data_IF_035678083355
#
_entry.id   IF_035678083355
#
_cell.length_a   1.000
_cell.length_b   1.000
_cell.length_c   1.000
_cell.angle_alpha   90.00
_cell.angle_beta   90.00
_cell.angle_gamma   90.00
#
_symmetry.space_group_name_H-M   'P 1'
#
loop_
_entity.id
_entity.type
_entity.pdbx_description
1 polymer ?
#
# COMPACT_ATOMS: atom_id res chain seq x y z
N UNK A 1 -24.45 3.30 -8.43
CA UNK A 1 -23.12 3.66 -8.60
C UNK A 1 -22.63 1.86 -8.61
N UNK A 2 -22.90 1.09 -7.76
CA UNK A 2 -21.72 0.14 -7.89
C UNK A 2 -22.47 -1.00 -9.43
N UNK A 3 -22.60 -0.97 -10.38
CA UNK A 3 -23.37 -1.70 -11.48
C UNK A 3 -21.84 -2.27 -12.56
N UNK A 4 -21.67 -3.21 -12.43
CA UNK A 4 -20.31 -3.99 -13.46
C UNK A 4 -20.65 -3.09 -14.68
N UNK A 5 -21.97 -2.61 -15.26
CA UNK A 5 -22.16 -1.63 -16.67
C UNK A 5 -21.16 -0.87 -16.94
N UNK A 6 -21.43 0.13 -15.38
CA UNK A 6 -20.65 1.56 -15.73
C UNK A 6 -19.09 1.16 -15.80
N UNK A 7 -18.18 -0.03 -15.01
CA UNK A 7 -16.94 -0.04 -15.30
C UNK A 7 -16.61 -0.77 -16.97
N UNK A 8 -17.50 -1.27 -17.21
CA UNK A 8 -17.37 -2.01 -18.76
C UNK A 8 -17.39 -0.47 -19.78
N UNK A 9 -18.45 0.29 -19.56
CA UNK A 9 -18.44 1.36 -20.34
C UNK A 9 -17.61 2.55 -19.81
N UNK A 10 -16.80 2.73 -19.07
CA UNK A 10 -15.80 3.12 -18.27
C UNK A 10 -14.51 2.94 -19.04
N UNK A 11 -14.80 1.75 -19.20
CA UNK A 11 -13.37 1.28 -20.20
C UNK A 11 -13.56 1.78 -21.69
N UNK A 12 -14.95 1.53 -22.11
CA UNK A 12 -15.02 1.07 -23.89
C UNK A 12 -14.91 2.19 -24.10
N UNK A 13 -14.80 3.73 -23.09
CA UNK A 13 -15.49 4.78 -24.46
C UNK A 13 -14.04 5.93 -24.30
N UNK A 14 -12.62 5.33 -24.03
CA UNK A 14 -11.42 6.40 -24.07
C UNK A 14 -10.05 5.72 -23.43
N UNK A 15 -9.50 6.44 -24.11
CA UNK A 15 -8.15 5.86 -24.45
C UNK A 15 -6.99 5.80 -23.30
N UNK A 16 -6.05 6.17 -23.02
CA UNK A 16 -4.42 6.07 -22.35
C UNK A 16 -4.65 6.45 -20.96
N UNK A 17 -5.25 7.48 -20.74
CA UNK A 17 -5.78 8.19 -19.81
C UNK A 17 -6.45 7.84 -18.76
N UNK A 18 -7.50 6.93 -19.04
CA UNK A 18 -8.26 5.65 -17.83
C UNK A 18 -7.47 4.69 -17.34
N UNK A 19 -6.21 3.99 -18.37
CA UNK A 19 -5.34 3.24 -17.68
C UNK A 19 -3.94 3.72 -16.67
N UNK A 20 -3.80 4.85 -16.95
CA UNK A 20 -3.02 5.67 -15.82
C UNK A 20 -3.96 5.81 -14.70
N UNK A 21 -5.52 6.23 -14.78
CA UNK A 21 -6.48 5.87 -13.50
C UNK A 21 -6.77 4.74 -12.65
N UNK A 22 -6.25 3.67 -13.13
CA UNK A 22 -6.12 2.64 -12.39
C UNK A 22 -4.80 2.55 -11.68
N UNK A 23 -3.80 2.87 -11.99
CA UNK A 23 -2.64 3.15 -10.92
C UNK A 23 -3.17 3.69 -9.76
N UNK A 24 -4.11 4.55 -9.17
CA UNK A 24 -4.52 5.11 -8.19
C UNK A 24 -5.45 3.85 -7.44
N UNK A 25 -5.91 3.15 -8.60
CA UNK A 25 -6.38 1.70 -7.65
C UNK A 25 -5.23 1.09 -7.17
N UNK A 26 -4.11 0.49 -7.82
CA UNK A 26 -3.14 0.40 -7.43
C UNK A 26 -2.46 0.57 -6.19
N UNK A 27 -2.42 1.86 -6.41
CA UNK A 27 -1.58 2.68 -4.55
C UNK A 27 -2.66 2.34 -3.86
N UNK A 28 -4.21 1.75 -3.87
CA UNK A 28 -4.86 0.98 -2.42
C UNK A 28 -4.38 -0.19 -2.43
N UNK A 29 -4.20 -0.88 -3.35
CA UNK A 29 -3.68 -2.18 -2.72
C UNK A 29 -2.33 -2.54 -2.42
N UNK A 30 -1.69 -1.65 -2.23
CA UNK A 30 -0.20 -1.36 -1.50
C UNK A 30 -0.35 -1.16 -0.28
N UNK A 31 -1.95 -0.75 0.10
CA UNK A 31 -2.06 -0.57 1.73
C UNK A 31 -2.50 -2.38 2.45
N UNK A 32 -3.07 -3.34 1.70
CA UNK A 32 -3.33 -4.11 1.43
C UNK A 32 -1.90 -4.89 2.30
N UNK A 33 -1.45 -5.14 1.38
CA UNK A 33 0.54 -5.71 1.32
C UNK A 33 1.37 -5.33 2.52
N UNK A 34 1.40 -3.56 2.79
CA UNK A 34 1.65 -3.42 4.09
C UNK A 34 1.27 -4.38 5.43
N UNK A 35 -0.48 -3.96 5.31
CA UNK A 35 -1.16 -4.67 6.09
C UNK A 35 -0.64 -6.16 6.55
N UNK A 36 -0.53 -7.01 5.40
CA UNK A 36 0.16 -8.15 5.67
C UNK A 36 1.45 -8.28 5.82
N UNK A 37 2.28 -7.42 5.85
CA UNK A 37 3.58 -7.63 6.16
C UNK A 37 3.55 -7.38 7.71
N UNK A 38 2.90 -6.74 8.33
CA UNK A 38 2.15 -6.89 9.56
C UNK A 38 2.10 -7.94 10.56
N UNK A 39 1.32 -9.04 9.78
CA UNK A 39 0.84 -10.43 9.97
C UNK A 39 1.57 -10.75 10.97
N UNK A 40 3.50 -10.91 10.40
CA UNK A 40 4.80 -11.12 11.69
C UNK A 40 4.22 -10.66 13.18
N UNK A 41 3.67 -9.87 13.22
CA UNK A 41 3.53 -9.17 14.69
C UNK A 41 2.06 -9.94 15.29
N UNK A 42 1.15 -9.92 14.67
CA UNK A 42 -0.16 -9.74 14.58
C UNK A 42 -1.47 -11.18 14.47
N UNK A 43 -2.22 -11.88 15.04
CA UNK A 43 -2.50 -13.21 14.67
C UNK A 43 -3.74 -12.81 13.53
N UNK A 44 -3.55 -13.41 12.43
CA UNK A 44 -4.40 -13.34 11.53
C UNK A 44 -6.16 -12.57 11.97
N UNK A 45 -6.45 -13.79 12.90
CA UNK A 45 -7.93 -13.69 13.24
C UNK A 45 -8.22 -12.48 13.69
N UNK A 46 -7.36 -11.04 14.23
CA UNK A 46 -6.92 -10.26 15.02
C UNK A 46 -7.37 -8.96 13.53
N UNK A 47 -6.66 -9.20 12.13
CA UNK A 47 -6.31 -8.41 11.53
C UNK A 47 -6.90 -8.69 10.36
N UNK A 48 -7.89 -9.53 10.45
CA UNK A 48 -9.23 -9.98 9.73
C UNK A 48 -10.38 -9.48 10.12
N UNK A 49 -10.72 -9.53 11.49
CA UNK A 49 -11.50 -8.96 12.23
C UNK A 49 -11.76 -7.63 12.36
N UNK A 50 -10.28 -6.57 12.87
CA UNK A 50 -10.34 -5.04 12.36
C UNK A 50 -10.66 -4.87 11.03
N UNK A 51 -9.82 -5.16 9.84
CA UNK A 51 -10.30 -4.62 8.93
C UNK A 51 -11.26 -4.94 7.86
N UNK A 52 -12.05 -5.78 8.17
CA UNK A 52 -14.14 -6.44 7.82
C UNK A 52 -14.96 -5.40 8.42
N UNK A 53 -14.68 -5.47 9.93
CA UNK A 53 -15.70 -4.93 11.18
C UNK A 53 -15.61 -3.18 10.41
N UNK A 54 -14.05 -2.73 10.71
CA UNK A 54 -14.36 -1.20 10.80
C UNK A 54 -13.27 -0.62 9.69
N UNK A 55 -12.10 -0.76 9.02
CA UNK A 55 -11.82 -0.47 8.39
C UNK A 55 -12.44 -0.58 7.09
N UNK A 56 -12.90 -1.30 6.38
CA UNK A 56 -13.68 -1.33 5.33
C UNK A 56 -14.82 -0.94 4.83
N UNK A 57 -15.72 -1.26 5.75
CA UNK A 57 -16.93 -0.03 5.74
C UNK A 57 -16.53 1.50 5.97
N UNK A 58 -15.70 1.61 6.89
CA UNK A 58 -15.35 3.01 7.33
C UNK A 58 -14.68 3.60 5.41
N UNK A 59 -13.55 2.99 5.03
CA UNK A 59 -13.18 3.34 3.40
C UNK A 59 -13.90 3.28 2.51
N UNK A 60 -14.91 2.31 2.47
CA UNK A 60 -16.07 2.43 1.49
C UNK A 60 -17.17 3.36 1.60
N UNK A 61 -17.79 3.92 2.85
CA UNK A 61 -18.11 5.01 3.37
C UNK A 61 -17.26 6.63 2.51
N UNK A 62 -16.20 6.49 2.96
CA UNK A 62 -14.75 7.43 1.93
C UNK A 62 -15.19 7.82 1.11
N UNK A 63 -14.77 6.90 0.46
CA UNK A 63 -14.59 6.82 -1.02
C UNK A 63 -15.92 6.92 -1.48
N UNK A 64 -17.08 6.58 -1.43
CA UNK A 64 -18.01 7.04 -1.80
C UNK A 64 -18.65 8.31 -1.63
N UNK A 65 -18.54 8.96 -0.76
CA UNK A 65 -18.44 10.69 -0.18
C UNK A 65 -17.66 11.35 -1.00
N UNK A 66 -16.21 11.07 -1.44
CA UNK A 66 -15.60 11.64 -2.27
C UNK A 66 -15.99 11.40 -3.69
N UNK A 67 -16.50 10.08 -4.11
CA UNK A 67 -17.22 10.40 -5.25
C UNK A 67 -18.61 11.13 -5.55
N UNK A 68 -19.44 11.09 -4.10
CA UNK A 68 -20.44 11.98 -4.38
C UNK A 68 -20.17 13.42 -4.40
N UNK A 69 -19.14 14.22 -3.60
CA UNK A 69 -18.63 15.38 -3.73
C UNK A 69 -18.12 15.39 -5.50
N UNK A 70 -17.56 14.68 -5.49
CA UNK A 70 -16.46 15.02 -6.98
C UNK A 70 -17.37 14.82 -8.58
N UNK A 71 -18.82 14.41 -8.17
CA UNK A 71 -19.90 14.65 -9.39
C UNK A 71 -20.45 16.06 -9.57
N UNK A 72 -20.19 16.72 -8.07
CA UNK A 72 -20.94 17.86 -8.40
C UNK A 72 -19.87 19.11 -8.77
N UNK A 73 -18.38 18.45 -8.18
CA UNK A 73 -17.33 19.54 -8.28
C UNK A 73 -16.27 18.47 -9.19
N UNK A 74 -15.93 18.51 -10.34
CA UNK A 74 -14.80 17.65 -11.05
C UNK A 74 -13.49 18.54 -11.36
N UNK A 75 -13.51 19.43 -10.95
CA UNK A 75 -12.00 19.73 -11.15
C UNK A 75 -11.29 19.92 -9.84
N UNK A 76 -11.57 19.55 -8.60
CA UNK A 76 -11.40 19.12 -7.54
C UNK A 76 -10.84 17.74 -7.28
N UNK A 77 -9.67 17.26 -7.74
CA UNK A 77 -9.68 15.38 -7.94
C UNK A 77 -8.34 15.84 -7.00
N UNK A 78 -7.08 16.34 -6.84
CA UNK A 78 -6.12 16.61 -6.37
C UNK A 78 -6.43 16.61 -4.29
N UNK A 79 -7.45 17.97 -4.33
CA UNK A 79 -7.71 18.03 -2.58
C UNK A 79 -8.85 17.52 -2.44
N UNK A 80 -9.56 16.14 -3.21
CA UNK A 80 -11.05 15.61 -3.27
C UNK A 80 -10.80 15.47 -1.54
N UNK A 81 -10.54 14.72 -0.99
CA UNK A 81 -10.55 14.37 0.33
C UNK A 81 -10.77 15.94 1.45
N UNK A 82 -9.83 16.85 1.69
CA UNK A 82 -9.96 18.15 2.37
C UNK A 82 -11.31 18.75 1.73
N UNK A 83 -11.46 18.60 0.57
CA UNK A 83 -12.56 19.45 -0.03
C UNK A 83 -13.68 19.04 0.38
N UNK A 84 -13.80 17.68 0.37
CA UNK A 84 -15.19 17.07 0.80
C UNK A 84 -15.65 17.52 1.98
N UNK A 85 -14.82 17.79 3.32
CA UNK A 85 -15.13 17.65 4.68
C UNK A 85 -15.46 19.35 4.43
N UNK A 86 -16.98 19.68 5.52
CA UNK A 86 -17.04 20.73 5.96
C UNK A 86 -16.21 21.49 6.49
N UNK A 87 -16.31 22.59 6.38
CA UNK A 87 -15.65 23.85 7.31
C UNK A 87 -15.51 23.44 8.46
N UNK A 88 -16.44 23.19 9.04
CA UNK A 88 -16.65 22.84 10.57
C UNK A 88 -15.89 22.04 11.27
N UNK A 89 -15.78 20.84 10.55
CA UNK A 89 -14.75 19.79 11.26
C UNK A 89 -13.46 19.63 10.20
N UNK A 90 -12.82 20.68 9.51
CA UNK A 90 -11.75 20.61 8.76
C UNK A 90 -11.13 20.54 9.94
N UNK A 91 -10.38 21.36 10.66
CA UNK A 91 -9.24 21.18 11.94
C UNK A 91 -9.55 19.91 12.17
N UNK A 92 -10.06 19.50 13.20
CA UNK A 92 -10.51 18.47 13.72
C UNK A 92 -9.99 17.10 13.08
N UNK A 93 -10.35 17.17 11.63
CA UNK A 93 -10.11 15.89 10.63
C UNK A 93 -8.44 15.96 9.95
N UNK A 94 -8.51 17.24 9.80
CA UNK A 94 -6.71 17.37 9.50
C UNK A 94 -5.85 16.89 10.93
N UNK A 95 -5.99 16.85 11.77
CA UNK A 95 -5.32 16.94 13.22
C UNK A 95 -5.48 15.07 13.01
N UNK A 96 -6.66 14.71 13.15
CA UNK A 96 -6.44 13.28 12.94
C UNK A 96 -6.11 12.58 11.63
N UNK A 97 -5.79 13.24 10.50
CA UNK A 97 -5.43 12.28 9.53
C UNK A 97 -4.10 12.38 9.29
N UNK A 98 -3.19 13.84 9.91
CA UNK A 98 -1.71 13.82 10.15
C UNK A 98 -1.24 13.04 11.09
N UNK A 99 -2.44 12.31 12.76
CA UNK A 99 -1.74 11.39 13.58
C UNK A 99 -1.49 10.16 12.81
N UNK A 100 -3.15 9.97 12.20
CA UNK A 100 -2.93 8.43 11.38
C UNK A 100 -1.28 8.25 10.47
N UNK A 101 -0.95 9.54 9.29
CA UNK A 101 -0.01 9.67 8.96
C UNK A 101 1.01 9.05 9.48
N UNK A 102 1.14 9.84 10.44
CA UNK A 102 2.49 9.63 11.74
C UNK A 102 2.94 7.87 12.28
N UNK A 103 1.58 7.71 12.55
CA UNK A 103 1.68 6.33 12.95
C UNK A 103 1.54 5.06 11.65
N UNK A 104 1.38 5.48 10.51
CA UNK A 104 1.54 4.89 9.27
C UNK A 104 3.16 4.53 9.21
N UNK A 105 3.54 5.87 8.93
CA UNK A 105 5.29 6.03 9.12
C UNK A 105 6.05 5.20 10.28
N UNK A 106 5.19 4.77 11.10
CA UNK A 106 5.99 3.98 12.23
C UNK A 106 5.92 2.54 12.16
N UNK A 107 4.43 2.57 11.90
CA UNK A 107 4.37 0.67 11.34
C UNK A 107 5.40 0.23 10.16
N UNK A 108 5.81 1.19 9.28
CA UNK A 108 6.44 0.97 7.62
C UNK A 108 7.97 0.69 8.32
N UNK A 109 8.46 1.57 9.40
CA UNK A 109 9.47 1.74 9.36
C UNK A 109 9.98 0.16 10.82
N UNK A 110 8.97 0.19 11.65
CA UNK A 110 9.06 -1.42 12.25
C UNK A 110 8.75 -3.24 11.23
N UNK A 111 8.35 -2.64 10.33
CA UNK A 111 7.82 -3.70 9.47
C UNK A 111 9.36 -3.84 8.51
N UNK A 112 10.00 -2.56 8.23
CA UNK A 112 11.43 -2.37 7.57
C UNK A 112 13.24 -3.85 8.70
N UNK A 113 12.81 -3.12 9.77
CA UNK A 113 13.35 -3.67 10.72
C UNK A 113 13.41 -5.13 11.16
N UNK A 114 12.10 -5.79 10.81
CA UNK A 114 11.45 -7.00 10.81
C UNK A 114 12.15 -7.54 9.51
N UNK A 115 11.56 -7.07 8.55
CA UNK A 115 12.20 -7.29 6.99
C UNK A 115 14.32 -7.96 7.09
N UNK A 116 14.82 -6.58 7.84
CA UNK A 116 15.86 -7.02 7.71
C UNK A 116 16.83 -7.94 8.96
N UNK A 117 16.00 -8.30 9.43
CA UNK A 117 15.96 -9.17 10.62
C UNK A 117 15.55 -10.39 9.74
N UNK A 118 14.95 -10.77 9.12
CA UNK A 118 14.33 -11.87 8.26
C UNK A 118 15.91 -11.78 7.05
N UNK A 119 15.99 -10.79 6.55
CA UNK A 119 17.07 -11.19 5.53
C UNK A 119 18.40 -11.42 5.84
N UNK A 120 18.53 -10.71 7.52
CA UNK A 120 19.89 -11.64 8.28
C UNK A 120 19.93 -12.83 8.93
N UNK A 121 18.48 -13.27 9.10
CA UNK A 121 18.80 -15.08 8.96
C UNK A 121 18.60 -15.86 7.68
N UNK A 122 18.35 -15.53 6.14
CA UNK A 122 18.61 -16.19 6.08
C UNK A 122 20.07 -15.94 5.25
N UNK A 123 20.81 -14.84 5.48
CA UNK A 123 22.41 -14.67 5.42
C UNK A 123 22.39 -13.93 4.23
N UNK A 124 21.22 -13.05 3.81
CA UNK A 124 21.51 -11.84 2.52
C UNK A 124 22.34 -10.57 3.11
N UNK A 125 22.16 -10.47 4.10
CA UNK A 125 22.71 -8.78 4.72
C UNK A 125 23.98 -9.24 5.85
N UNK A 126 24.67 -8.02 5.44
CA UNK A 126 25.99 -8.31 6.29
C UNK A 126 25.39 -7.88 7.88
N UNK A 127 26.17 -8.22 8.90
CA UNK A 127 26.15 -8.33 10.21
C UNK A 127 25.73 -6.74 10.51
N UNK A 128 24.40 -6.52 11.22
CA UNK A 128 23.99 -5.27 11.26
C UNK A 128 23.79 -5.22 12.44
N UNK A 129 23.93 -4.48 13.59
CA UNK A 129 23.56 -4.47 15.03
C UNK A 129 22.28 -4.31 15.33
N UNK A 130 22.07 -5.31 15.66
CA UNK A 130 20.13 -5.46 16.21
C UNK A 130 20.22 -5.27 17.43
N UNK A 131 19.96 -4.41 17.96
CA UNK A 131 19.39 -3.63 19.58
C UNK A 131 18.35 -4.15 19.71
N UNK A 132 17.91 -5.10 20.55
CA UNK A 132 16.79 -5.67 21.63
C UNK A 132 16.19 -4.94 22.23
N UNK A 133 15.47 -3.89 22.00
CA UNK A 133 14.50 -2.96 22.58
C UNK A 133 14.17 -3.39 24.26
N UNK A 134 13.69 -4.33 24.27
CA UNK A 134 12.71 -5.61 24.73
C UNK A 134 13.53 -6.51 25.69
N UNK A 135 13.46 -6.77 26.70
CA UNK A 135 13.95 -8.49 26.61
C UNK A 135 12.52 -9.53 27.31
N UNK A 136 11.32 -8.80 27.21
CA UNK A 136 9.83 -9.30 27.52
C UNK A 136 9.31 -10.17 25.88
N UNK A 137 9.72 -8.62 24.87
CA UNK A 137 9.15 -8.96 23.62
C UNK A 137 9.76 -9.22 22.43
N UNK A 138 9.80 -10.35 21.44
CA UNK A 138 11.04 -10.36 20.44
C UNK A 138 10.37 -9.62 19.72
N UNK A 139 9.32 -9.28 19.52
CA UNK A 139 8.84 -8.39 18.36
C UNK A 139 9.64 -6.85 18.21
N UNK A 140 9.82 -6.44 19.54
CA UNK A 140 10.30 -4.91 19.33
C UNK A 140 11.48 -4.74 19.09
N UNK A 141 11.81 -5.08 17.55
CA UNK A 141 13.34 -4.70 17.22
C UNK A 141 13.83 -3.53 16.42
N UNK A 142 14.64 -2.60 17.40
CA UNK A 142 15.18 -1.51 16.65
C UNK A 142 16.98 -1.62 16.09
N UNK A 143 16.86 -1.35 14.90
CA UNK A 143 17.79 -1.25 14.06
C UNK A 143 18.26 0.17 14.02
N UNK A 144 19.44 0.79 14.69
CA UNK A 144 19.86 1.86 14.65
C UNK A 144 20.03 2.35 13.89
N UNK A 145 21.44 1.60 12.61
CA UNK A 145 22.02 1.82 11.43
C UNK A 145 20.49 2.03 10.32
N UNK A 146 19.89 1.07 10.10
CA UNK A 146 18.51 1.24 9.17
C UNK A 146 17.64 1.97 9.40
N UNK A 147 17.44 2.47 10.74
CA UNK A 147 16.52 3.80 11.11
C UNK A 147 17.46 5.69 10.71
N UNK A 148 18.76 5.35 11.01
CA UNK A 148 19.48 6.43 10.19
C UNK A 148 19.69 6.53 8.62
N UNK A 149 19.69 5.15 7.82
CA UNK A 149 19.55 5.16 6.38
C UNK A 149 18.19 5.84 6.07
N UNK A 150 17.36 5.07 6.69
CA UNK A 150 15.59 5.54 6.43
C UNK A 150 15.57 6.74 6.55
N UNK A 151 15.99 7.69 7.47
CA UNK A 151 15.87 9.23 7.59
C UNK A 151 16.56 9.91 6.67
N UNK A 152 18.08 9.57 6.18
CA UNK A 152 19.09 9.98 4.98
C UNK A 152 18.00 10.28 3.74
N UNK A 153 17.54 8.76 3.62
CA UNK A 153 16.86 8.63 2.03
C UNK A 153 15.85 9.04 2.18
N UNK A 154 14.66 9.50 3.12
CA UNK A 154 13.55 9.86 2.68
C UNK A 154 13.58 11.33 2.83
N UNK A 155 14.83 11.86 3.71
CA UNK A 155 15.24 13.52 3.49
C UNK A 155 15.89 13.71 1.92
N UNK A 156 16.55 12.86 1.46
CA UNK A 156 16.86 12.94 -0.27
C UNK A 156 15.78 13.11 -1.28
N UNK A 157 15.04 12.11 -0.91
CA UNK A 157 14.11 11.86 -1.73
C UNK A 157 13.03 12.90 -1.57
N UNK A 158 12.95 13.66 -0.59
CA UNK A 158 11.93 15.00 -0.25
C UNK A 158 12.90 16.03 -1.11
N UNK A 159 13.81 15.90 -0.74
CA UNK A 159 14.48 17.26 -0.75
C UNK A 159 14.96 17.26 -2.82
N UNK A 160 14.80 16.18 -3.45
CA UNK A 160 14.75 15.89 -4.99
C UNK A 160 14.29 16.17 -5.65
N UNK A 161 12.96 15.85 -5.10
CA UNK A 161 11.67 15.64 -5.93
C UNK A 161 10.76 17.04 -4.55
N UNK A 162 10.43 17.91 -5.88
CA UNK A 162 9.76 19.34 -5.48
C UNK A 162 8.62 19.11 -5.86
N UNK A 163 8.00 18.43 -6.13
CA UNK A 163 6.37 17.89 -6.85
C UNK A 163 6.13 16.68 -6.11
N UNK A 164 4.83 17.17 -5.70
CA UNK A 164 4.10 15.87 -5.40
C UNK A 164 3.37 15.08 -6.32
N UNK A 165 3.53 15.20 -7.38
CA UNK A 165 2.46 14.41 -8.19
C UNK A 165 4.03 13.41 -9.12
N UNK A 166 5.40 14.08 -8.90
CA UNK A 166 6.47 13.37 -9.34
C UNK A 166 6.68 12.20 -8.35
N UNK A 167 6.86 12.88 -7.07
CA UNK A 167 7.02 11.64 -6.02
C UNK A 167 5.87 10.59 -6.13
N UNK A 168 4.80 11.18 -6.06
CA UNK A 168 3.77 9.48 -6.09
C UNK A 168 3.92 8.72 -7.69
N UNK A 169 4.09 9.20 -8.73
CA UNK A 169 4.68 8.49 -9.83
C UNK A 169 6.02 7.61 -9.44
N UNK A 170 6.88 8.02 -8.98
CA UNK A 170 7.69 7.19 -8.77
C UNK A 170 8.21 6.08 -7.82
N UNK A 171 7.10 6.37 -6.67
CA UNK A 171 6.72 5.76 -5.78
C UNK A 171 5.64 4.43 -5.81
N UNK A 172 4.71 5.07 -6.73
CA UNK A 172 3.81 4.17 -7.96
C UNK A 172 4.55 3.11 -8.71
N UNK A 173 5.75 3.38 -9.62
CA UNK A 173 6.50 2.82 -10.30
C UNK A 173 7.27 1.79 -9.53
N UNK A 174 7.64 2.00 -8.43
CA UNK A 174 8.61 1.05 -7.25
C UNK A 174 7.83 -0.37 -6.66
N UNK A 175 6.60 0.19 -6.24
CA UNK A 175 5.41 -0.88 -6.14
C UNK A 175 5.04 -1.23 -7.33
N UNK A 176 5.07 -1.14 -8.40
CA UNK A 176 4.71 -2.16 -9.35
C UNK A 176 5.83 -3.27 -9.73
N UNK A 177 7.35 -2.78 -9.61
CA UNK A 177 8.33 -3.60 -9.79
C UNK A 177 8.25 -4.73 -8.68
N UNK A 178 7.92 -3.94 -7.37
CA UNK A 178 7.83 -5.26 -5.95
C UNK A 178 6.58 -6.15 -6.60
N UNK A 179 5.32 -5.87 -6.53
CA UNK A 179 4.22 -6.40 -6.71
C UNK A 179 4.75 -7.52 -7.96
N UNK A 180 5.18 -7.49 -9.28
CA UNK A 180 5.89 -7.86 -10.27
C UNK A 180 6.59 -9.28 -9.68
N UNK A 181 7.63 -8.65 -8.82
CA UNK A 181 8.77 -9.79 -8.38
C UNK A 181 7.71 -10.61 -7.05
N UNK A 182 7.08 -10.09 -6.58
CA UNK A 182 6.10 -11.05 -5.42
C UNK A 182 5.08 -12.00 -6.59
N UNK A 183 5.01 -11.64 -7.73
CA UNK A 183 3.91 -12.61 -8.35
C UNK A 183 4.33 -13.55 -9.41
N UNK A 184 5.65 -13.52 -9.80
CA UNK A 184 6.46 -14.21 -10.17
C UNK A 184 6.92 -15.03 -9.50
N UNK A 185 7.48 -14.91 -8.34
CA UNK A 185 7.62 -15.64 -7.03
C UNK A 185 6.23 -16.93 -6.35
N UNK A 186 5.49 -15.48 -6.69
CA UNK A 186 4.01 -16.30 -6.09
C UNK A 186 3.76 -17.33 -6.99
N UNK A 187 4.07 -17.65 -8.25
CA UNK A 187 3.95 -18.19 -9.43
C UNK A 187 4.41 -19.34 -9.11
N UNK A 188 5.94 -19.31 -8.91
CA UNK A 188 6.87 -20.53 -9.15
C UNK A 188 6.73 -21.21 -7.64
N UNK A 189 5.96 -20.87 -6.58
CA UNK A 189 5.89 -21.39 -5.57
C UNK A 189 4.70 -22.16 -6.00
N UNK A 190 3.43 -21.69 -6.13
CA UNK A 190 2.22 -22.72 -6.92
C UNK A 190 2.54 -23.49 -7.63
N UNK A 191 3.58 -23.38 -8.30
CA UNK A 191 4.28 -25.09 -9.35
C UNK A 191 4.74 -25.45 -8.72
N UNK A 192 5.65 -25.17 -8.02
CA UNK A 192 6.76 -26.47 -7.34
C UNK A 192 6.17 -26.59 -5.89
N UNK A 193 5.94 -25.86 -5.09
CA UNK A 193 5.55 -25.83 -3.46
C UNK A 193 4.21 -26.87 -3.57
N UNK A 194 3.21 -25.69 -4.15
CA UNK A 194 1.42 -26.42 -4.25
C UNK A 194 1.20 -27.36 -5.25
N UNK A 195 1.89 -28.04 -6.02
CA UNK A 195 1.83 -28.51 -7.56
C UNK A 195 0.17 -28.32 -7.51
N UNK A 196 -0.63 -26.95 -7.83
CA UNK A 196 -1.84 -27.06 -8.41
C UNK A 196 -2.40 -27.26 -9.46
N UNK A 197 -3.41 -27.08 -10.20
CA UNK A 197 -3.68 -27.44 -11.54
C UNK A 197 -3.38 -26.18 -12.44
N UNK A 198 -2.26 -26.17 -13.60
CA UNK A 198 -2.37 -25.34 -14.48
C UNK A 198 -3.01 -23.92 -15.01
N UNK A 199 -4.49 -24.39 -14.89
CA UNK A 199 -5.70 -23.48 -15.10
C UNK A 199 -5.09 -22.86 -14.33
N UNK A 200 -5.30 -22.51 -12.96
CA UNK A 200 -5.44 -22.04 -11.59
C UNK A 200 -4.49 -21.02 -11.49
N UNK A 201 -3.13 -21.53 -11.84
CA UNK A 201 -1.83 -20.55 -12.17
C UNK A 201 -1.73 -19.81 -12.93
N UNK A 202 -2.48 -20.15 -14.33
CA UNK A 202 -2.55 -19.48 -15.39
C UNK A 202 -3.33 -18.34 -15.13
N UNK A 203 -4.17 -18.67 -14.78
CA UNK A 203 -5.48 -17.53 -14.42
C UNK A 203 -5.44 -16.66 -13.54
N UNK A 204 -4.50 -16.91 -12.13
CA UNK A 204 -4.09 -16.31 -11.45
C UNK A 204 -2.32 -14.56 -12.11
N UNK A 205 -1.70 -15.62 -12.83
CA UNK A 205 -0.32 -14.86 -13.68
C UNK A 205 -1.32 -13.81 -14.44
N UNK A 206 -2.01 -14.37 -15.43
CA UNK A 206 -2.49 -13.64 -16.40
C UNK A 206 -3.46 -12.69 -15.79
N UNK A 207 -4.42 -12.49 -14.83
CA UNK A 207 -4.97 -11.48 -13.82
C UNK A 207 -4.38 -10.27 -13.34
N UNK A 208 -2.70 -11.17 -12.24
CA UNK A 208 -2.48 -9.98 -11.91
C UNK A 208 -1.32 -9.07 -12.79
N UNK A 209 -1.00 -9.95 -13.79
CA UNK A 209 0.10 -9.21 -15.03
C UNK A 209 -0.84 -8.07 -15.35
N UNK A 210 -2.30 -8.15 -15.82
CA UNK A 210 -2.75 -7.19 -16.57
C UNK A 210 -3.06 -6.55 -15.59
N UNK A 211 -2.99 -6.28 -14.27
CA UNK A 211 -3.26 -5.55 -13.58
C UNK A 211 -1.90 -4.65 -13.39
N UNK A 212 -0.38 -5.42 -13.20
CA UNK A 212 0.51 -4.36 -12.80
C UNK A 212 1.15 -4.00 -13.74
N UNK A 213 0.86 -4.55 -15.36
CA UNK A 213 1.15 -4.16 -16.53
C UNK A 213 0.28 -2.52 -17.08
N UNK A 214 -0.65 -2.54 -16.57
CA UNK A 214 -1.34 -1.49 -16.63
C UNK A 214 -1.09 -0.21 -15.95
N UNK A 215 0.10 -0.37 -15.09
CA UNK A 215 0.75 1.05 -14.20
C UNK A 215 1.80 1.41 -15.38
#
# INVERSE_FOLDING_TARGET
AFSPVYIYRYFKRGGQDRWTSLGGIMLSITGIEALFADLSHFPVSAVQTAFTVIVFPCLLLAYSGQAAYLRVYPHHVEDAFYQSIPKSVYWPMFVIATFAAIVASQATISATFSLIKQALAHGCFPRVKVVHTSRKFLGQIYVPDINWILMILCIAVTAGFKNQNQIGNAYGTAVVIVMLVTTLLMVLIMILVWRCHWILVFLFTVLSLVVECTY
#
